data_IF_136689809592
#
_entry.id   IF_136689809592
#
_cell.length_a   1.000
_cell.length_b   1.000
_cell.length_c   1.000
_cell.angle_alpha   90.00
_cell.angle_beta   90.00
_cell.angle_gamma   90.00
#
_symmetry.space_group_name_H-M   'P 1'
#
loop_
_entity.id
_entity.type
_entity.pdbx_description
1 polymer ?
#
# COMPACT_ATOMS: atom_id res chain seq x y z
N UNK A 1 13.86 9.19 30.03
CA UNK A 1 12.81 10.31 30.19
C UNK A 1 13.42 11.51 28.50
N UNK A 2 14.70 11.91 28.67
CA UNK A 2 15.03 12.46 27.77
C UNK A 2 14.82 11.85 26.35
N UNK A 3 15.10 10.59 25.97
CA UNK A 3 14.60 9.78 24.87
C UNK A 3 12.90 9.79 24.90
N UNK A 4 12.17 9.61 25.64
CA UNK A 4 10.42 10.07 25.41
C UNK A 4 10.48 11.45 24.54
N UNK A 5 11.04 12.40 25.19
CA UNK A 5 10.74 13.91 24.70
C UNK A 5 11.52 14.07 23.02
N UNK A 6 12.16 13.86 23.10
CA UNK A 6 13.26 13.61 21.74
C UNK A 6 12.08 12.73 20.71
N UNK A 7 11.78 11.61 20.91
CA UNK A 7 10.50 11.19 20.62
C UNK A 7 9.39 11.88 20.48
N UNK A 8 8.77 12.87 21.00
CA UNK A 8 7.38 13.53 20.82
C UNK A 8 8.03 14.53 19.90
N UNK A 9 9.80 15.37 19.90
CA UNK A 9 9.59 16.24 19.12
C UNK A 9 10.11 15.71 17.56
N UNK A 10 10.71 14.42 17.15
CA UNK A 10 10.36 13.90 15.89
C UNK A 10 9.49 13.04 15.52
N UNK A 11 8.86 13.15 16.48
CA UNK A 11 6.92 12.17 15.68
C UNK A 11 6.07 13.48 15.23
N UNK A 12 6.40 14.83 16.19
CA UNK A 12 6.29 16.30 15.85
C UNK A 12 6.66 16.51 14.14
N UNK A 13 7.55 16.41 13.91
CA UNK A 13 8.56 16.51 12.52
C UNK A 13 7.83 15.61 11.41
N UNK A 14 7.57 14.33 12.19
CA UNK A 14 6.76 13.09 11.51
C UNK A 14 5.30 13.41 10.60
N UNK A 15 4.53 14.52 11.68
CA UNK A 15 3.05 14.69 11.18
C UNK A 15 3.68 16.27 10.44
N UNK A 16 5.22 16.94 10.77
CA UNK A 16 4.89 18.01 9.26
C UNK A 16 5.11 17.72 7.87
N UNK A 17 6.08 16.68 7.75
CA UNK A 17 6.41 16.61 6.03
C UNK A 17 4.98 15.64 5.40
N UNK A 18 4.42 14.76 6.47
CA UNK A 18 3.15 14.60 6.24
C UNK A 18 1.53 15.07 5.97
N UNK A 19 1.72 16.15 7.18
CA UNK A 19 0.87 17.57 7.10
C UNK A 19 0.86 18.83 6.15
N UNK A 20 1.97 18.94 5.56
CA UNK A 20 2.24 19.43 4.93
C UNK A 20 1.51 19.48 3.24
N UNK A 21 0.82 18.31 2.83
CA UNK A 21 -0.02 17.88 1.95
C UNK A 21 -1.12 17.74 2.83
N UNK A 22 -1.29 16.75 4.44
CA UNK A 22 -2.58 16.54 4.92
C UNK A 22 -2.72 17.39 6.32
N UNK A 23 -3.23 18.34 6.53
CA UNK A 23 -3.17 19.56 7.41
C UNK A 23 -4.41 18.07 8.74
N UNK A 24 -3.81 18.06 9.11
CA UNK A 24 -4.78 17.11 10.20
C UNK A 24 -5.08 17.95 11.56
N UNK A 25 -6.40 18.75 10.84
CA UNK A 25 -6.91 19.45 11.97
C UNK A 25 -7.38 18.12 13.24
N UNK A 26 -7.26 19.39 14.43
CA UNK A 26 -7.68 18.39 15.66
C UNK A 26 -9.06 18.05 15.07
N UNK A 27 -9.54 17.33 14.89
CA UNK A 27 -10.72 16.98 15.23
C UNK A 27 -11.21 16.40 16.71
N UNK A 28 -11.47 17.08 17.70
CA UNK A 28 -11.98 17.14 18.51
C UNK A 28 -13.54 16.26 18.74
N UNK A 29 -13.40 14.58 18.67
CA UNK A 29 -14.56 14.04 18.50
C UNK A 29 -15.94 14.90 19.43
N UNK A 30 -16.51 14.98 18.50
CA UNK A 30 -18.03 15.04 19.24
C UNK A 30 -18.61 13.55 20.29
N UNK A 31 -17.72 13.53 21.32
CA UNK A 31 -18.89 11.96 22.05
C UNK A 31 -20.23 12.61 22.67
N UNK A 32 -21.19 12.84 22.08
CA UNK A 32 -22.78 12.29 22.15
C UNK A 32 -23.04 11.01 21.45
N UNK A 33 -23.62 9.64 22.14
CA UNK A 33 -23.52 8.93 21.63
C UNK A 33 -25.38 9.28 21.47
N UNK A 34 -25.71 9.41 20.16
CA UNK A 34 -27.45 8.80 19.58
C UNK A 34 -27.06 7.41 18.94
N UNK A 35 -27.79 6.49 19.82
CA UNK A 35 -28.64 5.33 19.13
C UNK A 35 -29.25 5.48 17.82
N UNK A 36 -28.38 5.40 17.24
CA UNK A 36 -28.92 5.41 15.52
C UNK A 36 -29.89 4.06 15.22
N UNK A 37 -31.04 4.57 15.05
CA UNK A 37 -31.72 3.26 14.45
C UNK A 37 -31.86 3.09 13.14
N UNK A 38 -31.68 2.13 12.41
CA UNK A 38 -31.21 1.53 11.36
C UNK A 38 -32.23 1.88 10.49
N UNK A 39 -32.46 2.78 8.89
CA UNK A 39 -33.65 2.60 8.28
C UNK A 39 -33.74 1.17 7.48
N UNK A 40 -34.39 0.58 7.72
CA UNK A 40 -34.90 -0.62 6.90
C UNK A 40 -34.57 -0.42 5.52
N UNK A 41 -32.87 -0.86 5.05
CA UNK A 41 -32.97 -1.04 3.74
C UNK A 41 -32.62 -2.13 2.96
N UNK A 42 -33.90 -2.34 2.93
CA UNK A 42 -34.69 -4.00 2.17
C UNK A 42 -34.57 -3.77 0.58
N UNK A 43 -34.15 -4.28 -0.21
CA UNK A 43 -34.15 -4.33 -1.35
C UNK A 43 -33.46 -3.45 -2.61
N UNK A 44 -33.52 -2.20 -2.56
CA UNK A 44 -33.21 -1.26 -3.47
C UNK A 44 -31.43 -1.00 -3.44
N UNK A 45 -30.75 -1.29 -2.37
CA UNK A 45 -29.55 -0.85 -2.17
C UNK A 45 -28.64 -2.41 -3.07
N UNK A 46 -29.30 -3.35 -2.86
CA UNK A 46 -29.13 -5.11 -3.47
C UNK A 46 -28.46 -5.01 -5.05
N UNK A 47 -29.75 -3.84 -5.25
CA UNK A 47 -29.51 -3.86 -6.89
C UNK A 47 -29.08 -3.39 -7.60
N UNK A 48 -28.68 -1.80 -6.62
CA UNK A 48 -27.77 -0.85 -7.20
C UNK A 48 -26.48 -1.60 -6.57
N UNK A 49 -26.07 -1.94 -5.93
CA UNK A 49 -24.51 -2.42 -5.65
C UNK A 49 -24.37 -3.60 -6.75
N UNK A 50 -25.56 -4.61 -7.22
CA UNK A 50 -25.26 -5.66 -8.48
C UNK A 50 -25.12 -4.76 -9.55
N UNK A 51 -25.46 -3.90 -10.37
CA UNK A 51 -25.64 -3.13 -10.94
C UNK A 51 -24.10 -2.37 -11.24
N UNK A 52 -23.76 -1.72 -9.80
CA UNK A 52 -22.46 -0.78 -10.16
C UNK A 52 -21.01 -1.90 -9.98
N UNK A 53 -21.44 -2.99 -9.74
CA UNK A 53 -20.34 -3.96 -9.50
C UNK A 53 -19.94 -4.73 -10.97
N UNK A 54 -21.04 -4.65 -11.55
CA UNK A 54 -21.16 -5.41 -12.96
C UNK A 54 -20.37 -4.21 -13.94
N UNK A 55 -20.52 -2.96 -13.52
CA UNK A 55 -19.90 -2.03 -14.45
C UNK A 55 -18.53 -2.55 -14.92
N UNK A 56 -17.99 -2.14 -16.39
CA UNK A 56 -16.44 -2.16 -16.68
C UNK A 56 -15.49 -1.13 -15.85
N UNK A 57 -14.54 -2.04 -15.05
CA UNK A 57 -13.46 -1.14 -13.97
C UNK A 57 -12.47 -0.50 -15.28
N UNK A 58 -12.17 0.83 -14.98
CA UNK A 58 -10.57 1.11 -15.68
C UNK A 58 -9.39 0.89 -14.94
N UNK A 59 -8.68 -0.05 -15.52
CA UNK A 59 -7.56 0.14 -14.74
C UNK A 59 -6.88 1.96 -14.23
N UNK A 60 -6.48 2.11 -12.93
CA UNK A 60 -6.00 3.44 -12.58
C UNK A 60 -4.45 3.39 -13.39
N UNK A 61 -3.96 4.52 -14.69
CA UNK A 61 -2.94 4.05 -14.62
C UNK A 61 -2.03 5.19 -14.36
N UNK A 62 -0.76 5.53 -14.06
CA UNK A 62 0.02 6.32 -13.58
C UNK A 62 -0.16 7.59 -14.30
N UNK A 63 -0.42 7.85 -15.57
CA UNK A 63 -1.07 9.22 -16.11
C UNK A 63 -2.02 9.32 -16.19
N UNK A 64 -3.46 8.33 -15.66
CA UNK A 64 -4.37 9.33 -14.95
C UNK A 64 -4.15 9.86 -14.03
N UNK A 65 -3.51 9.90 -12.53
CA UNK A 65 -2.82 10.46 -11.96
C UNK A 65 -2.48 12.02 -11.66
N UNK A 66 -1.30 11.80 -12.77
CA UNK A 66 -0.64 13.01 -13.60
C UNK A 66 -1.80 14.24 -14.37
N UNK A 67 -2.59 13.62 -15.08
CA UNK A 67 -3.56 14.06 -15.97
C UNK A 67 -3.59 15.40 -15.45
N UNK A 68 -4.06 15.75 -14.19
CA UNK A 68 -4.86 17.52 -13.88
C UNK A 68 -3.70 18.20 -13.68
N UNK A 69 -2.16 17.71 -13.95
CA UNK A 69 -1.03 18.77 -13.43
C UNK A 69 -0.58 19.07 -11.95
N UNK A 70 0.23 20.46 -11.76
CA UNK A 70 0.72 20.58 -11.22
C UNK A 70 -0.48 21.24 -10.36
N UNK A 71 -0.12 21.46 -8.89
CA UNK A 71 -1.08 22.06 -7.78
C UNK A 71 0.05 23.74 -8.21
N UNK A 72 -1.14 24.53 -7.60
CA UNK A 72 -2.71 24.92 -7.24
C UNK A 72 -3.17 24.25 -9.04
N UNK A 73 -4.12 24.03 -8.79
CA UNK A 73 -4.98 23.29 -9.92
C UNK A 73 -6.08 24.34 -10.01
N UNK A 74 -6.32 24.67 -11.59
CA UNK A 74 -7.79 25.70 -11.87
C UNK A 74 -8.95 25.04 -11.17
N UNK A 75 -9.88 25.61 -11.14
CA UNK A 75 -11.15 25.85 -10.82
C UNK A 75 -12.02 24.09 -11.74
N UNK A 76 -11.40 24.58 -12.98
CA UNK A 76 -11.87 23.57 -13.93
C UNK A 76 -11.13 21.97 -13.66
N UNK A 77 -10.25 22.27 -13.32
CA UNK A 77 -8.84 21.09 -13.31
C UNK A 77 -9.32 20.49 -11.89
N UNK A 78 -9.57 21.18 -10.77
CA UNK A 78 -10.22 20.39 -9.66
C UNK A 78 -11.30 19.92 -9.49
N UNK A 79 -12.28 20.46 -10.10
CA UNK A 79 -14.14 20.01 -10.29
C UNK A 79 -13.99 18.77 -10.99
N UNK A 80 -12.56 18.79 -12.44
CA UNK A 80 -12.79 17.69 -13.40
C UNK A 80 -12.14 16.14 -12.50
N UNK A 81 -10.80 16.75 -11.59
CA UNK A 81 -10.60 15.63 -10.58
C UNK A 81 -11.32 14.96 -9.69
N UNK A 82 -12.54 15.81 -9.43
CA UNK A 82 -13.44 15.45 -8.36
C UNK A 82 -14.63 14.80 -8.99
N UNK A 83 -14.97 15.02 -10.49
CA UNK A 83 -16.25 14.22 -11.16
C UNK A 83 -15.04 12.66 -11.48
N UNK A 84 -13.99 12.98 -11.44
CA UNK A 84 -13.33 11.58 -11.94
C UNK A 84 -13.25 10.60 -11.00
N UNK A 85 -13.12 11.13 -9.69
CA UNK A 85 -13.19 10.78 -8.50
C UNK A 85 -14.10 9.74 -8.09
N UNK A 86 -15.47 10.34 -8.38
CA UNK A 86 -16.63 9.75 -8.14
C UNK A 86 -16.93 8.67 -9.75
N UNK A 87 -16.37 8.90 -10.87
CA UNK A 87 -16.75 7.75 -11.54
C UNK A 87 -16.24 6.46 -11.49
N UNK A 88 -15.06 6.51 -10.49
CA UNK A 88 -14.27 5.33 -9.99
C UNK A 88 -14.44 4.86 -9.01
N UNK A 89 -14.54 5.39 -8.07
CA UNK A 89 -14.71 5.07 -6.06
C UNK A 89 -15.99 4.39 -6.09
N UNK A 90 -17.36 4.80 -6.52
CA UNK A 90 -18.60 3.71 -6.39
C UNK A 90 -18.40 2.59 -6.61
N UNK A 91 -18.24 2.54 -7.98
CA UNK A 91 -17.86 0.88 -8.79
C UNK A 91 -17.32 0.20 -7.91
N UNK A 92 -15.70 0.45 -8.03
CA UNK A 92 -15.12 0.16 -7.18
C UNK A 92 -15.35 -1.05 -5.34
N UNK A 93 -16.10 0.25 -4.68
CA UNK A 93 -16.79 0.14 -3.58
C UNK A 93 -17.92 -1.22 -3.76
N UNK A 94 -18.97 -1.03 -4.50
CA UNK A 94 -19.63 -1.96 -4.90
C UNK A 94 -19.41 -3.49 -5.21
N UNK A 95 -17.91 -3.39 -6.11
CA UNK A 95 -17.44 -4.77 -6.39
C UNK A 95 -16.33 -5.47 -4.87
N UNK A 96 -16.07 -4.07 -3.87
CA UNK A 96 -15.88 -5.05 -2.92
C UNK A 96 -16.87 -5.58 -1.88
N UNK A 97 -17.80 -5.06 -1.98
CA UNK A 97 -19.34 -4.94 -1.23
C UNK A 97 -19.82 -6.90 -1.96
N UNK A 98 -19.65 -6.61 -3.21
CA UNK A 98 -19.92 -8.34 -4.26
C UNK A 98 -19.11 -9.08 -3.66
N UNK A 99 -17.56 -8.60 -3.80
CA UNK A 99 -16.39 -10.00 -3.18
C UNK A 99 -16.92 -10.57 -1.59
N UNK A 100 -17.16 -9.80 -0.84
CA UNK A 100 -17.42 -9.65 0.56
C UNK A 100 -18.22 -10.84 0.41
N UNK A 101 -19.62 -10.62 -0.13
CA UNK A 101 -21.03 -11.17 -0.07
C UNK A 101 -20.59 -12.88 -0.75
N UNK A 102 -19.76 -12.69 -1.67
CA UNK A 102 -19.01 -14.15 -2.39
C UNK A 102 -18.46 -15.08 -1.61
N UNK A 103 -18.27 -14.40 -0.58
CA UNK A 103 -17.30 -15.60 0.54
C UNK A 103 -18.14 -16.38 1.37
N UNK A 104 -17.75 -17.62 1.83
CA UNK A 104 -18.58 -18.31 2.76
C UNK A 104 -19.31 -18.18 3.99
N UNK A 105 -20.56 -18.20 4.35
CA UNK A 105 -21.42 -17.64 5.27
C UNK A 105 -20.57 -17.05 6.61
N UNK A 106 -20.18 -18.60 6.99
CA UNK A 106 -19.32 -18.17 8.11
C UNK A 106 -17.98 -18.04 8.49
N UNK A 107 -17.29 -17.29 7.03
CA UNK A 107 -16.22 -15.80 6.88
C UNK A 107 -17.12 -14.92 7.09
N UNK A 108 -18.35 -14.62 6.67
CA UNK A 108 -18.87 -12.83 6.11
C UNK A 108 -19.87 -12.79 7.59
N UNK A 109 -19.67 -13.89 8.28
CA UNK A 109 -20.57 -13.87 9.29
C UNK A 109 -19.85 -13.36 10.52
N UNK A 110 -18.27 -13.18 10.40
CA UNK A 110 -17.32 -12.71 11.10
C UNK A 110 -17.50 -11.43 11.86
N UNK A 111 -17.09 -11.11 13.16
CA UNK A 111 -17.93 -9.91 13.34
C UNK A 111 -16.70 -9.29 12.79
N UNK A 112 -15.36 -9.17 12.43
CA UNK A 112 -14.18 -8.24 11.74
C UNK A 112 -14.62 -7.68 10.49
N UNK A 113 -14.84 -9.36 9.77
CA UNK A 113 -15.23 -9.21 8.22
C UNK A 113 -16.45 -8.25 7.58
N UNK A 114 -17.79 -8.56 8.80
CA UNK A 114 -18.91 -8.25 8.96
C UNK A 114 -18.61 -6.48 8.85
N UNK A 115 -17.72 -5.93 10.08
CA UNK A 115 -17.59 -4.51 10.12
C UNK A 115 -16.71 -3.77 8.64
N UNK A 116 -15.71 -4.71 8.17
CA UNK A 116 -15.47 -4.44 6.68
C UNK A 116 -16.62 -4.02 5.81
N UNK A 117 -17.41 -5.00 5.78
CA UNK A 117 -18.71 -4.79 4.91
C UNK A 117 -19.19 -3.99 5.12
N UNK A 118 -19.74 -3.57 6.00
CA UNK A 118 -20.61 -2.47 7.03
C UNK A 118 -19.91 -0.95 6.49
N UNK A 119 -18.80 -1.03 7.03
CA UNK A 119 -17.64 0.14 6.28
C UNK A 119 -17.97 0.29 4.63
N UNK A 120 -17.86 -0.93 3.94
CA UNK A 120 -17.98 -0.39 2.42
C UNK A 120 -19.31 -0.28 2.15
N UNK A 121 -20.56 -0.33 2.86
CA UNK A 121 -21.83 -0.22 2.23
C UNK A 121 -21.81 1.40 2.89
N UNK A 122 -21.73 1.98 4.28
CA UNK A 122 -21.80 2.96 4.33
C UNK A 122 -21.11 4.23 3.45
N UNK A 123 -19.75 3.60 3.17
CA UNK A 123 -19.11 4.44 2.13
C UNK A 123 -19.11 4.71 0.70
N UNK A 124 -20.45 3.49 0.13
CA UNK A 124 -20.87 3.92 -1.19
C UNK A 124 -22.60 4.27 -0.87
N UNK A 125 -23.00 4.37 0.44
CA UNK A 125 -24.47 5.18 0.65
C UNK A 125 -23.95 6.49 0.65
N UNK A 126 -22.60 6.64 1.24
CA UNK A 126 -22.23 8.65 1.37
C UNK A 126 -21.87 8.91 0.41
N UNK A 127 -21.42 7.98 -0.68
CA UNK A 127 -21.14 8.76 -2.35
C UNK A 127 -21.63 8.81 -3.17
N UNK A 128 -22.86 7.97 -3.19
CA UNK A 128 -24.31 7.74 -4.26
C UNK A 128 -24.84 8.81 -4.73
N UNK A 129 -25.58 9.61 -3.47
CA UNK A 129 -25.57 11.29 -4.09
C UNK A 129 -24.75 11.80 -4.68
N UNK A 130 -23.58 12.09 -4.57
CA UNK A 130 -22.59 12.86 -4.98
C UNK A 130 -22.13 12.00 -6.58
N UNK A 131 -22.70 11.31 -7.27
CA UNK A 131 -22.43 10.09 -7.81
C UNK A 131 -23.76 10.41 -9.00
N UNK A 132 -24.86 10.76 -8.49
CA UNK A 132 -26.46 10.72 -9.40
C UNK A 132 -26.20 12.23 -9.78
N UNK A 133 -25.32 13.43 -9.49
CA UNK A 133 -24.99 14.81 -9.99
C UNK A 133 -23.56 14.90 -10.35
N UNK A 134 -23.55 15.77 -11.55
CA UNK A 134 -21.95 16.11 -11.44
C UNK A 134 -21.76 17.57 -10.47
N UNK A 135 -20.29 17.21 -9.81
CA UNK A 135 -20.06 18.13 -9.00
C UNK A 135 -19.59 19.90 -9.89
N UNK A 136 -20.40 20.82 -9.48
CA UNK A 136 -20.30 21.69 -10.53
C UNK A 136 -19.93 23.35 -9.88
N UNK A 137 -19.49 23.04 -8.94
CA UNK A 137 -19.25 24.45 -7.62
C UNK A 137 -17.85 24.14 -7.05
N UNK A 138 -17.10 24.82 -6.95
CA UNK A 138 -15.89 25.03 -5.53
C UNK A 138 -16.86 24.52 -4.64
N UNK A 139 -18.21 25.04 -3.85
CA UNK A 139 -18.40 24.57 -2.66
C UNK A 139 -19.48 23.13 -2.30
N UNK A 140 -19.33 22.93 -3.70
CA UNK A 140 -19.89 21.31 -3.78
C UNK A 140 -18.45 20.91 -3.87
N UNK A 141 -17.67 20.86 -4.47
CA UNK A 141 -16.50 19.79 -4.54
C UNK A 141 -15.45 19.73 -2.96
N UNK A 142 -15.82 21.45 -2.25
CA UNK A 142 -15.38 21.45 -0.86
C UNK A 142 -16.10 20.44 -0.21
N UNK A 143 -17.13 20.19 0.07
CA UNK A 143 -18.26 19.37 0.38
C UNK A 143 -17.74 17.89 0.19
N UNK A 144 -17.19 17.50 -0.92
CA UNK A 144 -17.29 16.52 -1.22
C UNK A 144 -15.87 15.66 -0.96
N UNK A 145 -14.48 16.98 -0.72
CA UNK A 145 -13.36 16.58 -0.18
C UNK A 145 -13.21 16.38 1.52
N UNK A 146 -14.80 16.85 1.82
CA UNK A 146 -14.69 16.72 3.42
C UNK A 146 -14.89 15.57 3.41
N UNK A 147 -16.40 15.17 3.15
CA UNK A 147 -16.66 13.68 3.01
C UNK A 147 -15.56 12.83 2.50
N UNK A 148 -15.02 12.69 1.72
CA UNK A 148 -13.72 12.11 1.26
C UNK A 148 -12.82 11.69 1.74
N UNK A 149 -12.11 12.63 2.72
CA UNK A 149 -11.63 12.35 3.78
C UNK A 149 -11.63 11.52 5.37
N UNK A 150 -13.08 11.76 5.58
CA UNK A 150 -13.73 11.19 6.10
C UNK A 150 -14.15 9.41 6.20
N UNK A 151 -14.35 9.39 4.61
CA UNK A 151 -14.42 8.26 4.07
C UNK A 151 -12.86 7.33 4.17
N UNK A 152 -11.86 7.78 3.41
CA UNK A 152 -10.30 7.53 3.92
C UNK A 152 -10.20 6.94 5.43
N UNK A 153 -10.70 7.80 6.29
CA UNK A 153 -9.84 8.41 7.41
C UNK A 153 -10.99 6.87 8.25
N UNK A 154 -12.54 6.16 7.57
CA UNK A 154 -12.98 5.26 8.10
C UNK A 154 -12.06 4.07 8.16
N UNK A 155 -11.26 3.81 6.41
CA UNK A 155 -10.85 2.86 5.98
C UNK A 155 -9.47 2.48 6.20
N UNK A 156 -8.87 3.43 7.24
CA UNK A 156 -7.43 3.39 7.51
C UNK A 156 -7.32 1.73 8.23
N UNK A 157 -8.26 1.17 8.88
CA UNK A 157 -7.83 -0.11 9.59
C UNK A 157 -8.47 -1.15 9.10
N UNK A 158 -8.75 -1.13 7.37
CA UNK A 158 -9.71 -2.19 7.32
C UNK A 158 -8.29 -3.38 7.10
N UNK A 159 -7.03 -3.10 6.85
CA UNK A 159 -6.17 -3.98 6.50
C UNK A 159 -5.84 -5.69 7.75
N UNK A 160 -5.61 -4.59 9.08
CA UNK A 160 -5.11 -5.42 10.54
C UNK A 160 -6.96 -6.29 10.47
N UNK A 161 -7.96 -5.39 10.34
CA UNK A 161 -9.17 -5.76 10.92
C UNK A 161 -9.26 -7.18 10.46
N UNK A 162 -9.36 -6.98 8.73
CA UNK A 162 -9.80 -8.11 7.58
C UNK A 162 -9.08 -9.19 8.14
N UNK A 163 -7.69 -9.12 8.42
CA UNK A 163 -6.22 -9.92 8.63
C UNK A 163 -6.77 -10.57 10.16
N UNK A 164 -7.51 -10.03 10.81
CA UNK A 164 -7.87 -10.55 12.29
C UNK A 164 -9.34 -11.23 11.93
N UNK A 165 -10.02 -11.05 10.94
CA UNK A 165 -11.77 -12.05 10.53
C UNK A 165 -10.91 -13.27 9.89
N UNK A 166 -9.99 -13.03 8.67
CA UNK A 166 -9.50 -14.17 8.27
C UNK A 166 -8.54 -15.41 9.12
N UNK A 167 -8.01 -14.75 10.06
CA UNK A 167 -7.32 -15.69 11.27
C UNK A 167 -7.83 -16.26 12.11
N UNK A 168 -9.19 -15.63 12.21
CA UNK A 168 -10.47 -16.46 12.74
C UNK A 168 -10.92 -17.21 12.65
N UNK A 169 -11.52 -17.18 10.98
CA UNK A 169 -11.95 -17.87 10.09
C UNK A 169 -10.72 -19.29 9.35
N UNK A 170 -9.71 -19.27 9.38
CA UNK A 170 -8.95 -20.12 9.48
C UNK A 170 -9.12 -21.47 9.03
N UNK A 171 -9.82 -22.20 9.74
CA UNK A 171 -10.20 -23.66 9.90
C UNK A 171 -11.18 -23.69 9.49
N UNK A 172 -11.95 -22.87 8.39
CA UNK A 172 -13.30 -23.18 7.56
C UNK A 172 -13.22 -22.51 6.48
N UNK A 173 -12.09 -22.15 6.17
CA UNK A 173 -11.97 -21.50 4.42
C UNK A 173 -10.47 -22.24 3.93
N UNK A 174 -9.98 -22.44 2.49
CA UNK A 174 -8.80 -23.33 2.61
C UNK A 174 -7.79 -21.59 1.79
N UNK A 175 -6.81 -22.36 2.31
CA UNK A 175 -5.84 -21.14 2.54
C UNK A 175 -5.50 -20.62 0.96
N UNK A 176 -5.61 -20.98 0.25
CA UNK A 176 -4.95 -20.36 -1.35
C UNK A 176 -6.40 -19.60 -1.62
N UNK A 177 -7.53 -20.12 -1.32
CA UNK A 177 -8.81 -19.14 -1.47
C UNK A 177 -9.24 -17.91 -0.68
N UNK A 178 -8.18 -17.90 0.79
CA UNK A 178 -7.97 -16.57 1.05
C UNK A 178 -7.28 -15.36 0.82
N UNK A 179 -5.87 -16.42 0.03
CA UNK A 179 -4.79 -16.14 -0.28
C UNK A 179 -5.10 -15.20 -1.56
N UNK A 180 -6.12 -15.84 -2.51
CA UNK A 180 -6.63 -15.38 -3.74
C UNK A 180 -7.59 -14.00 -3.59
N UNK A 181 -8.36 -14.34 -2.12
CA UNK A 181 -9.31 -13.05 -2.35
C UNK A 181 -8.73 -11.59 -1.72
N UNK A 182 -7.83 -12.78 -0.43
CA UNK A 182 -6.88 -11.52 -0.01
C UNK A 182 -6.00 -10.59 -0.99
N UNK A 183 -5.17 -11.17 -1.93
CA UNK A 183 -4.54 -10.28 -3.19
C UNK A 183 -4.98 -9.04 -3.78
N UNK A 184 -6.55 -10.08 -4.23
CA UNK A 184 -7.42 -9.04 -5.13
C UNK A 184 -8.14 -7.88 -4.11
N UNK A 185 -8.76 -8.10 -2.97
CA UNK A 185 -9.32 -7.07 -1.91
C UNK A 185 -7.93 -6.28 -1.71
N UNK A 186 -6.97 -6.36 -1.68
CA UNK A 186 -6.35 -5.34 -1.16
C UNK A 186 -5.93 -3.90 -2.42
N UNK A 187 -5.27 -5.15 -3.38
CA UNK A 187 -5.10 -4.39 -4.66
C UNK A 187 -5.98 -3.48 -4.99
N UNK A 188 -7.51 -3.84 -4.93
CA UNK A 188 -8.48 -2.95 -5.01
C UNK A 188 -8.07 -1.71 -4.39
N UNK A 189 -8.10 -1.68 -2.75
CA UNK A 189 -8.27 -0.62 -2.01
C UNK A 189 -6.77 0.07 -1.95
N UNK A 190 -5.88 -1.06 -2.21
CA UNK A 190 -4.69 0.42 -2.69
C UNK A 190 -5.20 1.48 -3.79
N UNK A 191 -5.72 0.46 -5.00
CA UNK A 191 -5.69 1.54 -5.86
C UNK A 191 -7.10 2.64 -5.44
N UNK A 192 -7.85 2.25 -4.71
CA UNK A 192 -8.77 2.81 -4.21
C UNK A 192 -8.94 4.34 -3.23
N UNK A 193 -8.16 3.61 -2.29
CA UNK A 193 -6.92 4.81 -1.23
C UNK A 193 -6.43 5.75 -2.65
N UNK A 194 -5.60 5.63 -3.02
CA UNK A 194 -4.73 6.65 -3.77
C UNK A 194 -5.61 7.18 -4.71
N UNK A 195 -6.64 7.12 -5.73
CA UNK A 195 -7.52 7.71 -5.84
C UNK A 195 -8.31 8.65 -5.35
N UNK A 196 -9.28 8.57 -4.15
CA UNK A 196 -9.06 9.56 -2.76
C UNK A 196 -8.01 10.22 -2.86
N UNK A 197 -6.58 9.81 -2.05
CA UNK A 197 -5.76 10.70 -1.13
C UNK A 197 -4.93 11.87 -2.64
N UNK A 198 -4.97 10.96 -4.24
CA UNK A 198 -4.90 12.17 -4.86
C UNK A 198 -5.56 13.94 -5.10
N UNK A 199 -7.09 13.17 -5.05
CA UNK A 199 -7.96 13.84 -5.55
C UNK A 199 -7.85 14.66 -3.92
N UNK A 200 -7.86 14.45 -2.77
CA UNK A 200 -7.41 15.28 -0.98
C UNK A 200 -6.58 16.15 -1.39
N UNK A 201 -5.26 15.31 -1.74
CA UNK A 201 -3.88 16.34 -1.98
C UNK A 201 -4.04 17.52 -3.02
N UNK A 202 -4.93 17.39 -4.06
CA UNK A 202 -5.01 18.54 -5.01
C UNK A 202 -6.02 19.38 -4.93
N UNK A 203 -6.92 19.39 -3.86
CA UNK A 203 -7.42 20.13 -2.92
C UNK A 203 -7.01 20.66 -1.92
N UNK A 204 -6.30 20.25 -1.28
CA UNK A 204 -5.46 21.20 0.14
C UNK A 204 -4.73 22.01 -1.00
N UNK A 205 -3.99 21.03 -1.79
CA UNK A 205 -2.54 22.32 -2.22
C UNK A 205 -3.51 23.64 -3.16
N UNK A 206 -4.73 23.34 -3.52
CA UNK A 206 -5.64 24.94 -4.40
C UNK A 206 -6.25 25.46 -3.12
N UNK A 207 -6.66 25.07 -2.04
CA UNK A 207 -7.04 25.98 -1.21
C UNK A 207 -6.03 27.46 -1.13
N UNK A 208 -7.16 28.47 -0.99
CA UNK A 208 -5.99 29.57 -0.75
C UNK A 208 -5.80 30.16 0.72
N UNK A 209 -4.30 30.40 0.54
CA UNK A 209 -3.86 30.69 2.18
C UNK A 209 -5.17 31.18 2.75
N UNK A 210 -5.62 31.10 3.71
CA UNK A 210 -6.16 31.95 5.04
C UNK A 210 -4.86 32.64 5.60
N UNK A 211 -5.26 33.98 5.19
CA UNK A 211 -4.33 35.23 6.13
C UNK A 211 -4.46 35.01 7.49
N UNK A 212 -3.99 33.72 8.31
CA UNK A 212 -3.56 33.73 9.71
C UNK A 212 -2.48 33.90 10.22
N UNK A 213 -1.86 34.53 10.46
CA UNK A 213 -0.54 35.28 11.39
C UNK A 213 0.06 33.79 12.18
N UNK A 214 1.39 33.65 12.57
CA UNK A 214 2.04 32.69 13.31
C UNK A 214 2.69 31.15 13.09
N UNK A 215 2.84 30.63 11.66
CA UNK A 215 4.08 30.14 11.74
C UNK A 215 4.64 29.92 10.12
N UNK A 216 5.82 29.37 10.66
CA UNK A 216 6.70 29.92 8.83
C UNK A 216 5.71 28.45 8.48
N UNK A 217 4.95 28.80 6.92
CA UNK A 217 4.91 27.83 6.03
C UNK A 217 6.10 26.78 5.54
N UNK A 218 5.98 25.58 5.99
CA UNK A 218 6.96 24.97 5.14
C UNK A 218 6.24 24.51 3.40
N UNK A 219 6.47 24.93 2.76
CA UNK A 219 5.63 25.23 1.35
C UNK A 219 6.26 23.57 1.04
N UNK A 220 4.51 23.01 0.96
CA UNK A 220 4.74 21.92 -0.43
C UNK A 220 5.66 21.54 -0.71
N UNK A 221 6.61 21.07 -1.18
CA UNK A 221 7.96 20.56 -1.78
C UNK A 221 7.75 20.61 -3.10
N UNK A 222 7.98 21.63 -3.62
CA UNK A 222 8.22 22.00 -5.77
C UNK A 222 7.92 20.64 -6.09
N UNK A 223 9.00 19.33 -5.81
CA UNK A 223 8.18 18.81 -6.42
C UNK A 223 7.58 17.44 -6.01
N UNK A 224 6.06 17.98 -5.60
CA UNK A 224 5.20 17.19 -5.57
C UNK A 224 3.88 17.12 -6.55
N UNK A 225 3.38 16.22 -6.95
CA UNK A 225 2.17 16.70 -7.61
C UNK A 225 1.14 15.17 -6.89
N UNK A 226 0.03 16.25 -6.10
CA UNK A 226 -0.86 14.92 -5.42
C UNK A 226 0.17 14.40 -4.34
N UNK A 227 -0.14 13.04 -4.42
CA UNK A 227 0.73 11.75 -3.55
C UNK A 227 1.76 11.41 -4.57
N UNK A 228 2.19 12.09 -5.44
CA UNK A 228 3.51 11.43 -6.52
C UNK A 228 4.82 12.25 -6.17
N UNK A 229 6.02 12.09 -5.56
CA UNK A 229 6.95 12.99 -5.73
C UNK A 229 7.86 12.30 -6.69
N UNK A 230 8.01 13.87 -7.66
CA UNK A 230 8.37 13.35 -8.91
C UNK A 230 10.13 13.12 -8.70
N UNK A 231 10.72 13.64 -7.63
CA UNK A 231 11.99 13.52 -8.00
C UNK A 231 12.60 12.78 -6.77
N UNK A 232 11.87 11.64 -6.25
CA UNK A 232 11.61 10.84 -5.42
C UNK A 232 13.26 9.98 -4.84
N UNK A 233 13.83 10.30 -3.83
CA UNK A 233 15.13 9.19 -3.22
C UNK A 233 15.24 8.59 -2.84
N UNK A 234 15.28 7.16 -3.11
CA UNK A 234 14.99 5.79 -2.71
C UNK A 234 16.00 6.00 -1.27
N UNK A 235 17.55 6.28 -1.44
CA UNK A 235 18.48 6.12 -0.12
C UNK A 235 17.47 7.09 1.19
N UNK A 236 17.23 8.17 0.98
CA UNK A 236 16.16 9.04 2.43
C UNK A 236 15.33 8.41 2.77
N UNK A 237 14.27 7.34 2.11
CA UNK A 237 13.43 6.79 2.34
C UNK A 237 13.61 5.04 3.42
N UNK A 238 15.06 4.69 2.65
CA UNK A 238 15.54 3.67 2.85
C UNK A 238 16.16 4.17 4.11
N UNK A 239 16.53 5.40 4.35
CA UNK A 239 17.45 5.39 5.89
C UNK A 239 16.28 6.22 6.97
N UNK A 240 15.64 7.17 6.32
CA UNK A 240 13.79 7.06 7.64
C UNK A 240 13.78 5.30 7.93
N UNK A 241 13.36 4.75 6.76
CA UNK A 241 12.60 3.07 7.86
C UNK A 241 13.82 2.53 8.61
N UNK A 242 15.21 2.44 8.38
CA UNK A 242 16.13 2.12 8.83
C UNK A 242 16.00 2.64 10.34
N UNK A 243 16.08 4.28 10.58
CA UNK A 243 15.78 4.72 11.79
C UNK A 243 14.89 4.05 12.76
N UNK A 244 13.40 3.91 11.62
CA UNK A 244 12.01 3.93 12.15
C UNK A 244 12.39 2.15 12.68
N UNK A 245 12.60 1.40 11.84
CA UNK A 245 12.82 -0.19 12.18
C UNK A 245 13.80 -0.05 13.80
N UNK A 246 15.16 0.61 13.34
CA UNK A 246 15.92 0.41 14.45
C UNK A 246 15.70 0.60 15.66
N UNK A 247 14.56 1.57 16.06
CA UNK A 247 14.36 2.25 17.12
C UNK A 247 13.42 1.04 18.01
N UNK A 248 12.98 0.17 17.16
CA UNK A 248 11.52 -1.07 17.66
C UNK A 248 12.57 -2.02 17.96
N UNK A 249 13.55 -1.99 16.95
CA UNK A 249 14.61 -3.54 17.13
C UNK A 249 15.27 -3.33 18.50
N UNK A 250 15.76 -1.49 19.02
CA UNK A 250 16.25 -1.31 20.11
C UNK A 250 15.29 -1.54 21.27
N UNK A 251 14.46 -1.29 20.99
CA UNK A 251 12.99 -1.29 22.46
C UNK A 251 12.69 -2.36 22.47
N UNK A 252 12.75 -3.57 21.80
CA UNK A 252 12.09 -5.06 21.32
C UNK A 252 13.74 -5.90 21.88
N UNK A 253 14.53 -5.74 21.33
CA UNK A 253 15.51 -6.74 21.13
C UNK A 253 17.25 -5.83 22.11
N UNK A 254 17.36 -4.79 22.56
CA UNK A 254 18.21 -4.00 23.10
C UNK A 254 19.26 -3.59 21.90
N UNK A 255 18.71 -4.14 20.17
CA UNK A 255 20.13 -4.25 19.71
C UNK A 255 19.53 -3.25 18.36
N UNK A 256 20.37 -2.65 17.96
CA UNK A 256 20.09 -1.92 16.66
C UNK A 256 21.17 -2.80 15.26
N UNK A 257 20.72 -3.30 14.56
CA UNK A 257 21.35 -3.90 13.54
C UNK A 257 21.60 -2.27 12.48
N UNK A 258 22.52 -2.45 11.59
CA UNK A 258 22.88 -1.14 10.94
C UNK A 258 22.71 -1.73 9.84
N UNK A 259 22.43 -0.45 8.54
CA UNK A 259 22.18 -0.54 7.30
C UNK A 259 23.17 0.37 6.42
N UNK A 260 24.10 -0.49 5.55
CA UNK A 260 25.06 0.54 4.32
C UNK A 260 23.88 0.57 3.11
N UNK A 261 24.06 1.62 2.62
CA UNK A 261 23.62 1.86 1.66
C UNK A 261 24.78 2.21 0.56
N UNK A 262 24.95 0.91 -0.50
CA UNK A 262 25.68 1.01 -2.05
C UNK A 262 24.85 1.58 -3.23
N UNK A 263 25.63 1.57 -4.27
CA UNK A 263 24.85 1.57 -5.28
C UNK A 263 24.71 2.89 -5.87
N UNK A 264 24.02 3.97 -6.51
CA UNK A 264 23.57 4.90 -6.98
C UNK A 264 22.69 5.41 -5.97
N UNK A 265 22.85 5.78 -4.48
CA UNK A 265 22.10 5.85 -3.64
C UNK A 265 21.33 7.78 -3.85
N UNK A 266 22.05 8.78 -4.92
CA UNK A 266 21.38 9.62 -5.83
C UNK A 266 20.55 9.95 -6.59
N UNK A 267 20.23 8.37 -6.89
CA UNK A 267 19.34 8.19 -8.13
C UNK A 267 17.42 8.46 -7.59
N UNK A 268 17.26 8.94 -8.53
CA UNK A 268 16.31 9.59 -8.21
C UNK A 268 15.11 8.94 -9.27
N UNK A 269 13.78 8.74 -9.23
CA UNK A 269 12.57 9.20 -10.17
C UNK A 269 11.31 9.23 -9.31
N UNK A 270 10.21 9.26 -10.09
CA UNK A 270 8.59 10.11 -9.74
C UNK A 270 8.30 8.82 -9.50
N UNK A 271 7.67 8.07 -7.92
CA UNK A 271 7.25 7.60 -7.16
C UNK A 271 5.76 7.93 -6.51
N UNK A 272 5.32 6.93 -5.98
CA UNK A 272 4.41 7.46 -4.29
C UNK A 272 5.37 6.89 -3.35
N UNK A 273 5.59 7.92 -2.62
CA UNK A 273 6.40 7.55 -1.30
C UNK A 273 6.03 6.39 -0.30
N UNK A 274 4.81 6.90 -0.11
CA UNK A 274 4.16 6.36 0.85
C UNK A 274 4.34 4.71 0.61
N UNK A 275 3.98 4.31 -0.81
CA UNK A 275 3.91 3.11 -0.95
C UNK A 275 5.33 2.10 -0.93
N UNK A 276 6.56 3.22 -0.96
CA UNK A 276 7.97 2.80 -0.86
C UNK A 276 7.97 2.37 0.84
N UNK A 277 7.86 3.47 1.29
CA UNK A 277 8.25 3.61 2.88
C UNK A 277 7.19 2.32 3.64
N UNK A 278 6.35 1.81 2.78
CA UNK A 278 5.79 0.93 3.63
C UNK A 278 6.31 -0.54 3.34
N UNK A 279 6.53 -0.73 1.50
CA UNK A 279 7.46 -2.03 1.40
C UNK A 279 8.93 -2.25 2.03
N UNK A 280 9.60 -0.97 2.08
CA UNK A 280 10.88 -0.45 2.57
C UNK A 280 10.93 -1.47 3.91
N UNK A 281 9.52 -0.84 4.77
CA UNK A 281 9.60 -0.99 6.45
C UNK A 281 9.44 -2.39 6.59
N UNK A 282 8.64 -3.48 5.78
CA UNK A 282 8.28 -4.68 5.76
C UNK A 282 9.49 -5.56 5.86
N UNK A 283 10.14 -4.89 4.31
CA UNK A 283 11.39 -5.64 4.04
C UNK A 283 12.48 -5.36 5.56
N UNK A 284 12.94 -3.83 5.78
CA UNK A 284 13.70 -3.61 6.77
C UNK A 284 13.33 -4.75 8.07
N UNK A 285 12.03 -4.39 8.53
CA UNK A 285 11.58 -5.41 9.58
C UNK A 285 11.77 -6.82 9.64
N UNK A 286 11.61 -7.55 8.37
CA UNK A 286 12.35 -8.88 8.38
C UNK A 286 13.79 -8.89 8.19
N UNK A 287 14.58 -8.17 7.37
CA UNK A 287 16.09 -8.45 7.55
C UNK A 287 16.26 -8.42 8.94
N UNK A 288 16.00 -7.06 9.63
CA UNK A 288 16.38 -6.85 11.06
C UNK A 288 16.23 -8.17 11.96
N UNK A 289 14.86 -8.32 12.14
CA UNK A 289 15.08 -9.90 12.53
C UNK A 289 15.53 -10.63 12.54
N UNK A 290 15.47 -10.93 11.27
CA UNK A 290 16.52 -12.33 10.61
C UNK A 290 18.17 -12.58 11.09
N UNK A 291 18.53 -10.73 11.38
CA UNK A 291 19.95 -10.64 11.90
C UNK A 291 19.81 -10.91 13.44
N UNK A 292 19.23 -10.47 13.93
CA UNK A 292 18.83 -10.42 15.20
C UNK A 292 19.01 -11.68 16.02
N UNK A 293 17.41 -12.88 15.43
CA UNK A 293 17.31 -13.71 15.91
C UNK A 293 18.53 -14.91 15.81
N UNK A 294 19.12 -14.62 14.56
CA UNK A 294 20.65 -15.70 14.31
C UNK A 294 21.80 -14.79 15.08
N UNK A 295 21.71 -14.30 15.90
CA UNK A 295 23.02 -13.37 16.41
C UNK A 295 24.09 -13.01 15.25
N UNK A 296 23.29 -12.24 14.31
CA UNK A 296 24.63 -11.57 13.47
C UNK A 296 24.04 -10.10 13.63
N UNK A 297 23.88 -9.81 14.53
CA UNK A 297 23.48 -8.29 14.65
C UNK A 297 24.39 -7.19 14.12
N UNK A 298 25.78 -8.05 14.65
CA UNK A 298 27.20 -7.17 13.92
C UNK A 298 27.47 -6.95 12.58
N UNK A 299 26.80 -7.59 11.37
CA UNK A 299 26.89 -7.86 10.41
C UNK A 299 25.70 -6.86 9.83
N UNK A 300 26.19 -5.67 8.97
CA UNK A 300 25.06 -4.94 8.28
C UNK A 300 24.47 -5.23 7.44
N UNK A 301 23.17 -4.94 7.08
CA UNK A 301 22.43 -5.15 6.24
C UNK A 301 22.67 -4.25 5.10
N UNK A 302 23.00 -4.91 3.67
CA UNK A 302 23.82 -4.53 3.02
C UNK A 302 22.64 -4.10 1.89
N UNK A 303 22.19 -2.43 1.78
CA UNK A 303 21.21 -2.17 0.68
C UNK A 303 22.25 -1.67 -0.93
N UNK A 304 21.68 -1.93 -1.89
CA UNK A 304 22.44 -1.77 -3.10
C UNK A 304 21.43 -0.60 -4.03
N UNK A 305 21.38 0.17 -4.19
CA UNK A 305 20.10 0.95 -5.29
C UNK A 305 21.15 1.14 -6.25
N UNK A 306 20.19 0.66 -7.51
CA UNK A 306 20.57 0.19 -8.82
C UNK A 306 19.85 0.88 -9.95
N UNK A 307 19.44 2.27 -10.41
CA UNK A 307 18.17 2.56 -11.21
C UNK A 307 18.79 1.71 -12.75
N UNK A 308 17.48 1.36 -13.06
CA UNK A 308 17.85 1.41 -15.09
C UNK A 308 18.49 2.29 -16.04
N UNK A 309 18.95 2.07 -16.77
CA UNK A 309 19.68 2.46 -18.32
C UNK A 309 18.44 3.21 -18.79
N UNK A 310 18.26 4.57 -18.95
CA UNK A 310 17.32 5.18 -20.22
C UNK A 310 17.88 4.52 -21.05
N UNK A 311 17.11 3.21 -21.91
CA UNK A 311 16.99 2.89 -23.05
C UNK A 311 15.82 3.46 -23.66
N UNK A 312 16.14 4.70 -25.07
CA UNK A 312 15.24 4.87 -25.81
C UNK A 312 14.26 4.30 -26.25
N UNK A 313 13.28 4.30 -26.31
CA UNK A 313 11.97 3.06 -26.62
C UNK A 313 11.88 3.10 -28.07
N UNK A 314 13.09 3.33 -29.21
CA UNK A 314 12.72 2.67 -30.35
C UNK A 314 13.63 1.50 -30.51
N UNK A 315 14.34 1.04 -29.57
CA UNK A 315 14.71 -0.71 -29.73
C UNK A 315 13.84 -1.55 -28.99
N UNK A 316 13.34 -0.96 -28.41
CA UNK A 316 12.66 -2.43 -27.96
C UNK A 316 11.70 -3.11 -28.66
N UNK A 317 10.68 -2.45 -29.78
CA UNK A 317 10.16 -2.87 -30.56
C UNK A 317 10.46 -4.30 -31.45
N UNK A 318 11.51 -3.87 -32.13
CA UNK A 318 12.26 -4.88 -33.13
C UNK A 318 13.04 -5.99 -32.96
N UNK A 319 13.28 -6.80 -31.27
CA UNK A 319 14.08 -7.16 -30.46
C UNK A 319 12.95 -8.26 -30.21
N UNK A 320 11.65 -8.07 -29.32
CA UNK A 320 10.74 -8.79 -28.91
C UNK A 320 9.93 -9.40 -29.77
N UNK A 321 9.81 -9.31 -31.05
CA UNK A 321 8.88 -9.97 -32.18
C UNK A 321 9.87 -11.01 -33.18
N UNK A 322 11.49 -10.24 -32.95
CA UNK A 322 11.95 -11.73 -33.88
C UNK A 322 12.43 -12.83 -32.74
N UNK A 323 12.21 -12.39 -31.15
CA UNK A 323 12.74 -13.58 -30.39
C UNK A 323 11.32 -14.43 -30.48
N UNK A 324 10.34 -13.79 -30.52
CA UNK A 324 8.82 -14.75 -30.23
C UNK A 324 8.84 -15.78 -31.59
N UNK A 325 9.01 -15.45 -32.75
CA UNK A 325 9.11 -16.31 -33.76
C UNK A 325 10.26 -17.65 -34.05
N UNK A 326 11.64 -17.33 -33.88
CA UNK A 326 12.27 -17.96 -33.25
C UNK A 326 12.04 -19.45 -32.37
N UNK A 327 11.57 -18.82 -31.03
CA UNK A 327 11.47 -19.94 -30.20
C UNK A 327 10.35 -20.84 -30.36
N UNK A 328 9.71 -20.94 -31.40
CA UNK A 328 8.49 -21.94 -31.60
C UNK A 328 8.74 -22.86 -32.67
N UNK A 329 10.70 -23.22 -32.57
CA UNK A 329 10.45 -24.49 -33.81
C UNK A 329 11.58 -25.45 -33.56
N UNK A 330 12.22 -24.68 -31.96
CA UNK A 330 12.66 -26.08 -31.31
C UNK A 330 12.63 -26.60 -29.72
N UNK A 331 11.79 -27.26 -29.59
CA UNK A 331 11.62 -27.64 -28.42
C UNK A 331 12.22 -29.43 -28.61
N UNK A 332 13.37 -29.23 -27.86
CA UNK A 332 14.10 -30.41 -27.10
C UNK A 332 14.61 -30.47 -25.94
N UNK A 333 14.10 -31.43 -25.18
CA UNK A 333 14.17 -31.75 -23.46
C UNK A 333 15.04 -31.30 -23.25
N UNK A 334 14.70 -31.13 -21.20
CA UNK A 334 15.52 -30.92 -20.61
C UNK A 334 16.09 -28.86 -20.44
N UNK A 335 15.18 -28.47 -19.55
CA UNK A 335 15.77 -27.03 -19.16
C UNK A 335 14.32 -27.06 -17.78
N UNK A 336 14.85 -26.13 -16.70
CA UNK A 336 13.89 -26.14 -15.47
C UNK A 336 13.66 -24.79 -15.59
N UNK A 337 12.66 -24.34 -16.10
CA UNK A 337 12.14 -23.24 -16.48
C UNK A 337 11.08 -22.66 -15.82
N UNK A 338 11.56 -21.33 -15.30
CA UNK A 338 10.90 -20.51 -15.06
C UNK A 338 9.46 -20.28 -14.91
N UNK A 339 8.67 -20.51 -14.20
CA UNK A 339 7.21 -20.29 -14.64
C UNK A 339 6.53 -18.78 -14.01
N UNK A 340 6.52 -18.17 -15.01
CA UNK A 340 5.69 -16.39 -14.42
C UNK A 340 4.26 -17.45 -13.92
N UNK A 341 3.47 -17.16 -13.49
CA UNK A 341 2.25 -17.74 -13.74
C UNK A 341 1.53 -15.98 -13.51
N UNK A 342 1.45 -15.91 -14.83
CA UNK A 342 0.81 -14.79 -14.97
C UNK A 342 -0.45 -15.89 -15.59
N UNK A 343 -1.50 -15.12 -14.04
CA UNK A 343 -2.95 -15.49 -14.39
C UNK A 343 -3.77 -14.91 -15.67
N UNK A 344 -3.46 -15.74 -16.82
CA UNK A 344 -4.25 -15.25 -17.96
C UNK A 344 -5.91 -15.85 -17.62
N UNK A 345 -6.93 -14.99 -17.45
CA UNK A 345 -8.44 -15.25 -18.18
C UNK A 345 -9.30 -15.66 -16.55
N UNK A 346 -9.47 -14.77 -15.91
CA UNK A 346 -10.53 -14.23 -15.39
C UNK A 346 -10.82 -12.84 -15.18
N UNK A 347 -12.56 -12.23 -15.24
CA UNK A 347 -12.33 -11.09 -14.99
C UNK A 347 -12.21 -10.05 -14.29
N UNK A 348 -10.82 -10.60 -13.62
CA UNK A 348 -10.00 -9.48 -12.22
C UNK A 348 -8.50 -9.30 -13.03
N UNK A 349 -8.41 -9.72 -13.85
CA UNK A 349 -7.33 -8.69 -15.02
C UNK A 349 -7.14 -7.56 -14.97
N UNK A 350 -8.32 -6.64 -14.40
CA UNK A 350 -8.32 -5.26 -14.85
C UNK A 350 -8.21 -4.15 -13.65
N UNK A 351 -7.55 -5.27 -12.41
CA UNK A 351 -6.74 -4.56 -11.43
C UNK A 351 -5.42 -4.20 -11.51
N UNK A 352 -4.71 -4.16 -12.20
CA UNK A 352 -3.35 -4.59 -12.25
C UNK A 352 -3.58 -3.57 -14.12
N UNK A 353 -2.43 -2.34 -13.91
CA UNK A 353 -2.45 -1.36 -14.84
C UNK A 353 -1.97 -2.30 -16.41
N UNK A 354 -2.62 -2.29 -17.01
CA UNK A 354 -2.07 -2.32 -18.76
C UNK A 354 -1.58 -1.33 -18.84
N UNK A 355 -0.16 -1.48 -18.88
CA UNK A 355 0.99 -0.59 -19.52
C UNK A 355 0.67 0.25 -20.87
N UNK A 356 0.22 1.21 -20.69
CA UNK A 356 0.65 1.74 -21.88
C UNK A 356 2.35 2.60 -21.54
N UNK A 357 3.25 2.12 -22.38
CA UNK A 357 4.56 1.63 -22.82
C UNK A 357 5.63 2.06 -20.96
N UNK A 358 6.10 1.25 -21.25
CA UNK A 358 7.15 1.03 -20.01
C UNK A 358 7.32 2.59 -19.72
N UNK A 359 7.73 2.92 -18.47
CA UNK A 359 8.59 4.17 -17.78
C UNK A 359 9.98 3.81 -18.47
N UNK A 360 10.65 4.93 -18.82
CA UNK A 360 12.42 4.43 -19.66
C UNK A 360 12.77 4.54 -17.89
N UNK A 361 12.19 4.89 -16.95
CA UNK A 361 12.72 5.32 -15.65
C UNK A 361 12.88 3.87 -14.36
N UNK A 362 13.37 2.67 -13.95
CA UNK A 362 12.68 1.56 -13.16
C UNK A 362 14.17 1.85 -12.20
N UNK A 363 13.80 1.59 -11.11
CA UNK A 363 14.40 1.77 -10.32
C UNK A 363 15.02 0.04 -9.34
N UNK A 364 16.04 -1.05 -8.96
CA UNK A 364 16.43 -1.57 -8.54
C UNK A 364 17.00 -1.55 -7.41
N UNK A 365 16.10 -2.31 -6.16
CA UNK A 365 16.54 -2.14 -4.59
C UNK A 365 16.85 -3.27 -4.33
N UNK A 366 18.29 -3.89 -4.04
CA UNK A 366 18.77 -5.12 -3.42
C UNK A 366 18.94 -4.87 -1.69
N UNK A 367 18.43 -5.37 -0.77
CA UNK A 367 18.27 -5.74 0.65
C UNK A 367 18.83 -6.96 1.00
N UNK A 368 20.04 -6.98 1.63
CA UNK A 368 21.23 -8.25 1.62
C UNK A 368 21.11 -8.34 3.11
N UNK A 369 20.44 -9.14 3.85
CA UNK A 369 21.03 -9.81 5.43
C UNK A 369 22.24 -10.70 5.65
N UNK A 370 22.14 -11.00 6.59
CA UNK A 370 23.16 -12.64 7.07
C UNK A 370 22.27 -13.19 7.87
N UNK A 371 21.15 -12.90 7.71
CA UNK A 371 20.26 -13.53 8.66
C UNK A 371 19.58 -15.10 8.65
N UNK A 372 20.82 -16.40 8.65
CA UNK A 372 20.75 -17.45 8.08
C UNK A 372 19.96 -17.77 6.99
N UNK A 373 19.14 -16.90 6.26
CA UNK A 373 18.19 -17.40 5.17
C UNK A 373 17.03 -17.84 5.31
N UNK A 374 15.98 -18.22 4.49
CA UNK A 374 14.97 -18.99 4.43
C UNK A 374 15.07 -20.69 4.34
N UNK A 375 14.83 -21.51 5.36
CA UNK A 375 14.38 -22.55 4.60
C UNK A 375 13.71 -23.21 3.22
N UNK A 376 14.36 -24.43 2.79
CA UNK A 376 13.47 -24.57 1.33
C UNK A 376 12.29 -25.20 1.54
N UNK A 377 11.91 -25.26 2.97
CA UNK A 377 9.88 -25.96 2.79
C UNK A 377 9.64 -25.05 3.23
N UNK A 378 9.99 -23.40 4.01
CA UNK A 378 9.21 -22.68 4.13
C UNK A 378 9.14 -21.46 2.99
N UNK A 379 10.06 -21.84 1.83
CA UNK A 379 10.24 -20.85 1.10
C UNK A 379 8.93 -20.73 -0.04
N UNK A 380 8.26 -21.65 -0.40
CA UNK A 380 7.26 -21.40 -1.35
C UNK A 380 5.76 -20.87 -0.30
N UNK A 381 5.96 -20.59 1.02
CA UNK A 381 4.94 -20.64 1.86
C UNK A 381 5.04 -18.69 2.42
N UNK A 382 6.07 -18.64 1.97
CA UNK A 382 6.09 -17.42 2.36
C UNK A 382 5.29 -15.99 1.96
N UNK A 383 4.77 -16.10 0.62
CA UNK A 383 3.63 -15.47 0.27
C UNK A 383 2.23 -15.64 0.24
N UNK A 384 2.38 -16.65 1.20
CA UNK A 384 0.19 -17.34 1.54
C UNK A 384 0.54 -15.75 2.72
N UNK A 385 -0.81 -15.23 2.70
CA UNK A 385 -1.26 -14.64 3.88
C UNK A 385 -1.60 -15.40 4.94
N UNK A 386 -1.40 -14.83 6.55
CA UNK A 386 -1.50 -15.61 7.34
C UNK A 386 -0.26 -16.54 7.82
N UNK A 387 0.35 -16.56 7.02
CA UNK A 387 1.80 -17.45 6.90
C UNK A 387 2.76 -16.40 7.68
N UNK A 388 3.82 -17.11 8.87
CA UNK A 388 4.37 -16.46 9.68
C UNK A 388 5.13 -17.47 10.38
N UNK A 389 6.75 -16.65 10.37
CA UNK A 389 7.96 -17.91 11.64
C UNK A 389 7.51 -17.36 12.98
N UNK A 390 6.30 -16.62 12.92
CA UNK A 390 6.46 -15.90 14.34
C UNK A 390 5.20 -17.33 15.62
N UNK A 391 4.82 -18.00 14.79
CA UNK A 391 4.00 -18.84 16.23
C UNK A 391 4.68 -20.26 16.17
N UNK A 392 6.16 -20.18 16.15
CA UNK A 392 6.95 -22.10 16.43
C UNK A 392 7.49 -21.61 17.77
N UNK A 393 7.19 -20.45 18.60
CA UNK A 393 7.65 -20.59 19.72
C UNK A 393 6.17 -20.56 20.64
N UNK A 394 5.65 -21.68 20.73
CA UNK A 394 4.47 -21.78 21.88
C UNK A 394 3.36 -21.30 21.91
N UNK A 395 2.09 -22.40 21.83
CA UNK A 395 0.95 -21.51 21.92
C UNK A 395 0.59 -22.11 23.18
N UNK A 396 0.93 -22.67 24.01
CA UNK A 396 0.90 -23.55 25.21
C UNK A 396 1.49 -22.30 26.71
N UNK A 397 1.09 -21.26 27.05
CA UNK A 397 2.11 -20.58 28.52
C UNK A 397 2.00 -19.19 28.84
N UNK A 398 1.13 -18.70 27.11
CA UNK A 398 1.01 -17.49 28.51
C UNK A 398 0.11 -16.37 27.45
N UNK A 399 -1.09 -17.00 28.61
CA UNK A 399 -1.81 -15.61 28.67
C UNK A 399 -1.20 -14.69 29.35
N UNK A 400 -1.68 -13.18 29.58
CA UNK A 400 -0.73 -11.86 29.54
C UNK A 400 0.41 -11.65 29.16
N UNK A 401 0.44 -10.46 27.92
CA UNK A 401 1.27 -9.10 28.27
C UNK A 401 2.23 -8.67 26.86
N UNK A 402 2.73 -10.32 26.03
CA UNK A 402 3.85 -9.77 25.11
C UNK A 402 3.03 -8.97 23.21
N UNK A 403 1.84 -9.77 23.62
CA UNK A 403 1.51 -9.14 21.90
C UNK A 403 0.75 -7.44 22.22
N UNK A 404 0.87 -6.74 23.20
CA UNK A 404 0.08 -6.07 23.39
C UNK A 404 1.38 -4.48 23.59
N UNK A 405 2.38 -4.60 23.85
CA UNK A 405 3.49 -3.51 23.85
C UNK A 405 3.85 -2.97 22.35
N UNK A 406 4.38 -3.64 21.53
CA UNK A 406 4.34 -3.78 20.41
C UNK A 406 3.36 -3.17 19.30
N UNK A 407 2.16 -3.72 19.75
CA UNK A 407 1.34 -3.11 18.89
C UNK A 407 0.49 -1.55 19.75
N UNK A 408 1.15 -1.78 20.81
CA UNK A 408 0.60 -0.44 21.56
C UNK A 408 1.62 1.23 20.70
N UNK A 409 2.63 0.65 20.61
CA UNK A 409 3.93 1.82 20.54
C UNK A 409 3.66 2.10 18.81
N UNK A 410 3.33 0.95 18.07
CA UNK A 410 3.66 1.09 16.75
C UNK A 410 1.64 2.20 16.16
N UNK A 411 0.91 1.53 16.93
CA UNK A 411 -0.77 2.49 16.86
C UNK A 411 -0.30 3.85 17.19
N UNK A 412 0.71 4.53 17.11
CA UNK A 412 0.70 5.73 17.20
C UNK A 412 1.46 6.43 15.57
N UNK A 413 1.26 5.50 14.42
CA UNK A 413 1.77 6.00 13.38
C UNK A 413 1.07 5.97 12.16
N UNK A 414 -0.09 5.40 13.02
CA UNK A 414 -1.40 6.21 11.35
C UNK A 414 -1.25 5.74 10.04
N UNK A 415 -0.52 4.43 9.82
CA UNK A 415 -0.98 3.36 8.48
C UNK A 415 -0.18 1.89 8.20
N UNK A 416 0.52 1.99 9.29
CA UNK A 416 2.02 0.90 8.84
C UNK A 416 1.72 -0.07 10.27
N UNK A 417 0.99 -0.21 10.65
CA UNK A 417 1.42 -0.64 12.42
C UNK A 417 0.79 -1.99 13.13
N UNK A 418 -0.72 -2.47 12.95
CA UNK A 418 -0.95 -3.13 13.23
C UNK A 418 -1.10 -5.09 12.43
N UNK A 419 0.15 -5.43 11.90
CA UNK A 419 0.25 -6.34 11.27
C UNK A 419 1.18 -7.27 11.16
N UNK A 420 2.49 -6.57 12.20
CA UNK A 420 3.73 -7.24 12.30
C UNK A 420 3.07 -8.66 13.00
N UNK A 421 3.98 -9.69 13.20
CA UNK A 421 4.02 -10.64 13.31
C UNK A 421 2.73 -11.72 12.75
N UNK A 422 1.54 -10.84 11.93
CA UNK A 422 -0.11 -11.89 11.23
C UNK A 422 0.46 -12.18 9.90
N UNK A 423 1.93 -11.97 9.31
CA UNK A 423 1.66 -12.57 8.20
C UNK A 423 2.13 -11.99 6.87
N UNK A 424 1.10 -11.31 6.93
CA UNK A 424 0.59 -10.09 6.10
C UNK A 424 1.70 -9.24 5.20
N UNK A 425 3.18 -8.69 5.98
CA UNK A 425 4.13 -8.13 5.35
C UNK A 425 4.64 -8.63 4.19
N UNK A 426 5.04 -9.25 3.60
CA UNK A 426 5.60 -9.81 2.62
C UNK A 426 4.70 -9.77 1.30
N UNK A 427 3.28 -10.12 0.98
CA UNK A 427 2.42 -10.38 0.24
C UNK A 427 1.87 -8.91 0.00
N UNK A 428 1.73 -8.09 1.16
CA UNK A 428 1.10 -6.76 0.98
C UNK A 428 1.97 -6.38 0.24
N UNK A 429 3.66 -6.15 0.37
CA UNK A 429 4.80 -5.93 -0.58
C UNK A 429 4.83 -5.73 -1.09
N UNK A 430 4.78 -7.28 -1.72
CA UNK A 430 4.73 -7.30 -3.30
C UNK A 430 3.25 -6.58 -4.13
N UNK A 431 2.14 -6.84 -3.66
CA UNK A 431 0.91 -6.20 -4.40
C UNK A 431 1.54 -4.53 -4.28
N UNK A 432 2.00 -4.18 -3.56
CA UNK A 432 2.04 -2.46 -3.46
C UNK A 432 3.25 -2.53 -4.53
N UNK A 433 3.83 -3.30 -4.65
CA UNK A 433 5.28 -3.07 -6.18
C UNK A 433 4.97 -3.68 -7.21
N UNK A 434 3.83 -4.44 -7.27
CA UNK A 434 3.56 -4.73 -8.81
C UNK A 434 2.25 -3.98 -9.07
N UNK A 435 1.36 -3.50 -8.14
CA UNK A 435 0.83 -2.13 -8.53
C UNK A 435 0.96 -1.35 -9.39
N UNK A 436 1.94 -1.24 -9.96
CA UNK A 436 2.58 -0.31 -10.41
C UNK A 436 3.49 -0.46 -11.83
N UNK A 437 3.24 -2.08 -11.87
CA UNK A 437 4.80 -2.58 -12.59
C UNK A 437 5.74 -2.97 -11.84
N UNK A 438 5.96 -2.72 -10.81
CA UNK A 438 7.30 -3.32 -10.25
C UNK A 438 7.62 -4.66 -10.10
N UNK A 439 7.81 -5.65 -9.20
CA UNK A 439 8.01 -6.95 -8.34
C UNK A 439 9.10 -6.84 -7.04
N UNK A 440 8.58 -7.75 -6.70
CA UNK A 440 9.52 -8.73 -5.50
C UNK A 440 9.84 -9.74 -5.36
N UNK A 441 11.46 -10.31 -5.84
CA UNK A 441 12.33 -11.78 -6.07
C UNK A 441 13.01 -11.39 -4.67
N UNK A 442 12.73 -13.28 -4.15
CA UNK A 442 13.69 -12.68 -2.76
C UNK A 442 14.58 -14.63 -3.17
N UNK A 443 16.28 -13.77 -2.42
CA UNK A 443 16.80 -15.07 -3.16
C UNK A 443 17.18 -15.50 -1.53
N UNK A 444 16.80 -16.94 -1.23
CA UNK A 444 17.89 -17.19 -0.14
C UNK A 444 18.25 -18.21 -0.42
N UNK A 445 19.81 -18.11 0.60
CA UNK A 445 20.81 -18.64 0.98
C UNK A 445 20.84 -19.22 2.33
N UNK A 446 19.88 -20.60 2.51
CA UNK A 446 19.71 -21.22 3.99
C UNK A 446 21.52 -21.52 4.38
N UNK A 447 21.13 -20.95 5.58
CA UNK A 447 22.41 -21.35 5.95
C UNK A 447 23.33 -20.05 6.28
N UNK A 448 23.08 -18.92 5.88
CA UNK A 448 23.99 -17.70 4.86
C UNK A 448 22.88 -16.67 5.44
N UNK A 449 22.13 -16.52 4.76
CA UNK A 449 21.18 -15.07 4.60
C UNK A 449 20.07 -14.95 3.30
N UNK A 450 19.36 -13.90 3.60
CA UNK A 450 18.39 -13.53 2.04
C UNK A 450 18.88 -12.23 1.54
N UNK A 451 18.59 -12.30 -0.23
CA UNK A 451 19.02 -10.91 -0.15
C UNK A 451 17.46 -11.21 -1.06
N UNK A 452 16.85 -9.61 -1.06
CA UNK A 452 15.60 -9.56 -1.53
C UNK A 452 15.67 -8.52 -2.62
N UNK A 453 15.67 -8.49 -3.56
CA UNK A 453 15.12 -7.59 -5.00
C UNK A 453 13.85 -7.06 -5.15
N UNK A 454 13.80 -5.92 -4.80
CA UNK A 454 12.51 -4.99 -5.31
C UNK A 454 12.82 -3.86 -6.30
N UNK A 455 11.92 -4.05 -7.48
CA UNK A 455 11.94 -3.43 -8.56
C UNK A 455 11.04 -2.54 -8.38
N UNK A 456 11.09 -1.41 -8.87
CA UNK A 456 10.23 -0.10 -8.97
C UNK A 456 10.03 0.54 -10.17
N UNK A 457 8.67 0.73 -11.09
CA UNK A 457 8.50 1.47 -12.01
C UNK A 457 8.14 2.70 -11.49
N UNK A 458 8.79 3.82 -12.45
CA UNK A 458 8.21 4.93 -12.23
C UNK A 458 7.37 5.87 -13.13
N UNK A 459 6.91 6.75 -12.56
CA UNK A 459 5.85 7.07 -13.63
C UNK A 459 6.57 8.18 -14.31
N UNK A 460 6.42 8.18 -15.78
CA UNK A 460 7.63 8.02 -16.62
C UNK A 460 8.01 9.79 -16.39
N UNK A 461 9.16 10.54 -17.60
CA UNK A 461 8.99 11.63 -17.26
C UNK A 461 8.20 12.74 -17.28
N UNK A 462 8.00 13.72 -16.20
CA UNK A 462 6.91 15.31 -16.14
C UNK A 462 7.90 15.61 -17.07
N UNK A 463 7.11 16.00 -18.51
CA UNK A 463 7.73 16.96 -19.20
C UNK A 463 7.12 18.67 -18.66
#
# INVERSE_FOLDING_TARGET
>A
MAAVRQLQTLFRNRQQCYRAVFHTRNYTSPAKGTAYSFPSFASGANDEVARLAATRRRPLTLADLLKHGRPPLSEDALLSSANFTLSLLPARLASRIQALRNLPFIVVSNPHVSRIYNNYLHSLSTLLPYQQRKIATLEEEKQFADVLADLVYTHTNTIPILARGFLECRKYIDPAEVTRFLDTHLRARIGTRLIAEQHLAFHFASQPAKDSSSAPKESVPSNYVGVIDSTLQPARIIKYCEDFVGEICELKYGVRPEVVIGGQPEASFAYVPVHMEYIITELLKNAFRAVIENGQEHAPIEVTIAPAPDVPGNHVHEVYDKHTQELRESQNDTDVGFHVDTVVGTADANESVRHSSPSSQSITIRIRDRGGGIPPEVLPNIWSYSFTTFSDLDPQGSENGNVDALNTISASSGHLSSIAGLGYGLPLSRAYAEYFGGSIAIQSLWGWGTDVYLTLQGVGKMG
#
